data_IF_486349906529
#
_entry.id   IF_486349906529
#
_cell.length_a   1.000
_cell.length_b   1.000
_cell.length_c   1.000
_cell.angle_alpha   90.00
_cell.angle_beta   90.00
_cell.angle_gamma   90.00
#
_symmetry.space_group_name_H-M   'P 1'
#
loop_
_entity.id
_entity.type
_entity.pdbx_description
1 polymer ?
#
# COMPACT_ATOMS: atom_id res chain seq x y z
N UNK A 1 28.46 15.95 35.17
CA UNK A 1 28.94 16.17 34.62
C UNK A 1 29.79 15.29 33.64
N UNK A 2 29.43 14.43 33.17
CA UNK A 2 29.40 13.44 32.15
C UNK A 2 29.17 13.25 30.68
N UNK A 3 28.10 13.79 30.68
CA UNK A 3 26.76 13.88 29.12
C UNK A 3 27.21 14.93 27.60
N UNK A 4 28.09 16.12 28.18
CA UNK A 4 27.93 16.69 27.55
C UNK A 4 29.05 16.29 26.35
N UNK A 5 29.94 15.57 26.76
CA UNK A 5 31.46 15.40 26.08
C UNK A 5 30.92 13.92 25.05
N UNK A 6 29.96 13.44 24.96
CA UNK A 6 29.62 11.82 24.01
C UNK A 6 28.15 12.92 22.90
N UNK A 7 27.90 14.06 23.17
CA UNK A 7 27.19 14.53 21.92
C UNK A 7 28.08 14.94 21.00
N UNK A 8 29.17 15.84 21.27
CA UNK A 8 30.19 15.84 19.98
C UNK A 8 30.74 15.27 19.50
N UNK A 9 30.59 14.03 19.32
CA UNK A 9 31.34 12.85 18.95
C UNK A 9 30.30 11.97 18.08
N UNK A 10 29.21 12.18 18.80
CA UNK A 10 28.20 11.38 18.37
C UNK A 10 27.67 12.03 16.49
N UNK A 11 27.72 13.82 16.95
CA UNK A 11 26.59 14.72 16.29
C UNK A 11 27.49 14.36 14.66
N UNK A 12 28.65 14.54 14.25
CA UNK A 12 29.02 14.39 12.81
C UNK A 12 29.45 12.87 12.50
N UNK A 13 29.52 11.74 13.32
CA UNK A 13 29.09 10.58 12.98
C UNK A 13 27.64 10.46 12.42
N UNK A 14 26.66 10.80 13.12
CA UNK A 14 24.68 10.84 12.87
C UNK A 14 24.34 11.89 11.40
N UNK A 15 25.62 12.95 11.51
CA UNK A 15 25.45 13.82 10.25
C UNK A 15 26.20 13.15 9.09
N UNK A 16 27.11 12.22 8.95
CA UNK A 16 27.89 11.76 7.84
C UNK A 16 27.10 10.26 7.60
N UNK A 17 26.26 9.77 8.51
CA UNK A 17 25.16 8.60 8.03
C UNK A 17 24.32 9.50 7.24
N UNK A 18 23.24 10.38 7.43
CA UNK A 18 22.44 11.56 6.94
C UNK A 18 22.77 11.73 5.75
N UNK A 19 24.05 12.06 5.50
CA UNK A 19 24.70 12.38 4.22
C UNK A 19 24.69 11.16 2.84
N UNK A 20 24.51 10.15 3.41
CA UNK A 20 24.53 8.35 2.78
C UNK A 20 22.57 8.73 2.19
N UNK A 21 22.36 8.92 3.17
CA UNK A 21 21.15 8.48 2.89
C UNK A 21 20.04 9.08 1.30
N UNK A 22 18.71 9.15 0.94
CA UNK A 22 18.32 9.86 -0.68
C UNK A 22 17.59 11.24 0.35
N UNK A 23 17.72 11.66 -0.73
CA UNK A 23 17.41 13.57 0.28
C UNK A 23 15.88 13.70 0.69
N UNK A 24 14.94 12.85 0.39
CA UNK A 24 13.66 12.52 0.92
C UNK A 24 13.79 12.06 2.65
N UNK A 25 14.51 11.09 2.15
CA UNK A 25 14.72 10.28 3.71
C UNK A 25 15.44 11.48 5.15
N UNK A 26 16.46 11.98 4.04
CA UNK A 26 17.31 12.99 4.73
C UNK A 26 16.29 13.90 5.48
N UNK A 27 15.31 14.70 4.43
CA UNK A 27 14.93 16.35 4.63
C UNK A 27 13.75 15.57 6.19
N UNK A 28 13.29 14.67 6.03
CA UNK A 28 12.72 13.63 7.56
C UNK A 28 13.30 13.57 8.52
N UNK A 29 14.66 12.92 8.66
CA UNK A 29 15.41 13.00 9.95
C UNK A 29 16.10 14.24 10.19
N UNK A 30 16.70 14.98 9.33
CA UNK A 30 17.33 16.36 9.61
C UNK A 30 16.53 17.40 10.13
N UNK A 31 15.37 17.57 8.81
CA UNK A 31 14.79 19.06 9.02
C UNK A 31 13.68 18.68 9.96
N UNK A 32 12.85 17.38 10.21
CA UNK A 32 11.44 16.73 10.75
C UNK A 32 10.60 17.02 9.87
N UNK A 33 10.49 17.44 8.14
CA UNK A 33 9.73 17.61 7.14
C UNK A 33 9.24 15.76 6.78
N UNK A 34 8.22 15.36 7.71
CA UNK A 34 8.15 14.35 7.23
C UNK A 34 6.78 14.25 6.21
N UNK A 35 6.88 15.27 5.68
CA UNK A 35 6.08 15.94 4.07
C UNK A 35 7.00 15.76 2.87
N UNK A 36 8.08 15.58 3.43
CA UNK A 36 9.02 15.51 1.71
C UNK A 36 8.85 14.33 1.15
N UNK A 37 8.82 15.07 -0.12
CA UNK A 37 8.16 14.20 -1.08
C UNK A 37 9.70 14.31 -2.30
N UNK A 38 9.80 12.60 -3.27
CA UNK A 38 10.83 13.31 -3.95
C UNK A 38 10.42 13.87 -5.12
N UNK A 39 11.56 14.91 -5.98
CA UNK A 39 11.35 15.39 -7.01
C UNK A 39 10.82 14.53 -8.40
N UNK A 40 9.47 15.09 -8.63
CA UNK A 40 9.25 14.21 -9.42
C UNK A 40 8.42 12.86 -9.47
N UNK A 41 7.85 12.80 -7.81
CA UNK A 41 6.91 11.52 -7.39
C UNK A 41 5.55 11.47 -8.34
N UNK A 42 5.11 10.65 -9.20
CA UNK A 42 3.64 10.65 -9.51
C UNK A 42 2.75 11.09 -8.65
N UNK A 43 2.79 10.71 -7.40
CA UNK A 43 1.90 11.02 -6.62
C UNK A 43 2.47 11.86 -5.57
N UNK A 44 1.24 12.99 -5.65
CA UNK A 44 1.81 13.92 -4.58
C UNK A 44 0.62 13.60 -3.11
N UNK A 45 1.50 13.80 -2.21
CA UNK A 45 0.04 14.06 -0.89
C UNK A 45 -0.63 14.68 -1.02
N UNK A 46 -0.81 16.14 -1.56
CA UNK A 46 -1.92 16.97 -2.02
C UNK A 46 -3.39 16.72 -2.63
N UNK A 47 -2.62 15.63 -3.69
CA UNK A 47 -3.50 14.67 -4.32
C UNK A 47 -4.80 14.25 -3.70
N UNK A 48 -4.57 13.78 -2.10
CA UNK A 48 -5.52 13.44 -1.14
C UNK A 48 -6.38 14.14 -0.26
N UNK A 49 -5.21 14.49 0.40
CA UNK A 49 -5.67 15.16 1.16
C UNK A 49 -6.59 16.65 0.97
N UNK A 50 -6.72 17.42 -0.09
CA UNK A 50 -7.77 17.82 -0.52
C UNK A 50 -8.87 17.39 -0.27
N UNK A 51 -8.86 15.56 -0.98
CA UNK A 51 -10.37 15.19 -1.05
C UNK A 51 -10.10 14.09 -0.06
N UNK A 52 -10.15 14.38 1.20
CA UNK A 52 -10.77 13.44 2.37
C UNK A 52 -11.97 14.25 2.53
N UNK A 53 -12.84 13.31 2.44
CA UNK A 53 -14.50 13.35 3.50
C UNK A 53 -14.63 12.53 4.18
N UNK A 54 -15.39 12.96 4.67
CA UNK A 54 -16.10 12.50 5.99
C UNK A 54 -16.97 10.90 5.43
N UNK A 55 -16.99 9.73 6.32
CA UNK A 55 -17.61 8.46 5.92
C UNK A 55 -18.70 9.09 5.46
N UNK A 56 -19.67 9.63 6.65
CA UNK A 56 -21.29 9.56 6.07
C UNK A 56 -21.40 10.69 4.32
N UNK A 57 -19.90 11.43 4.09
CA UNK A 57 -20.60 11.94 2.65
C UNK A 57 -20.19 11.18 1.44
N UNK A 58 -19.73 9.50 2.03
CA UNK A 58 -19.48 8.33 0.71
C UNK A 58 -21.54 8.07 0.71
N UNK A 59 -21.69 8.21 -0.75
CA UNK A 59 -22.84 7.94 -1.53
C UNK A 59 -22.72 6.22 -1.04
N UNK A 60 -24.58 5.93 -0.15
CA UNK A 60 -24.78 4.38 0.11
C UNK A 60 -24.70 3.71 -0.92
N UNK A 61 -24.84 4.17 -2.70
CA UNK A 61 -24.91 3.57 -3.67
C UNK A 61 -23.51 2.84 -4.03
N UNK A 62 -22.25 3.64 -3.87
CA UNK A 62 -21.16 3.40 -3.70
C UNK A 62 -20.80 2.00 -3.38
N UNK A 63 -21.26 1.84 -2.28
CA UNK A 63 -21.10 0.34 -1.92
C UNK A 63 -21.65 -0.64 -1.97
N UNK A 64 -22.14 -0.66 -3.22
CA UNK A 64 -22.88 -1.53 -3.88
C UNK A 64 -21.72 -2.27 -5.29
N UNK A 65 -21.08 -1.25 -5.11
CA UNK A 65 -19.85 -1.55 -6.33
C UNK A 65 -18.60 -1.34 -5.65
N UNK A 66 -17.92 -2.20 -4.65
CA UNK A 66 -17.12 -2.22 -3.96
C UNK A 66 -16.20 -3.64 -4.11
N UNK A 67 -14.74 -3.13 -4.25
CA UNK A 67 -13.61 -4.42 -4.65
C UNK A 67 -12.85 -4.15 -3.49
N UNK A 68 -12.38 -5.28 -2.47
CA UNK A 68 -10.82 -5.16 -2.17
C UNK A 68 -9.72 -5.54 -3.12
N UNK A 69 -8.86 -5.23 -3.50
CA UNK A 69 -8.07 -5.25 -3.99
C UNK A 69 -6.52 -5.47 -3.26
N UNK A 70 -6.03 -6.66 -3.73
CA UNK A 70 -4.68 -6.81 -3.34
C UNK A 70 -3.74 -7.10 -4.00
N UNK A 71 -2.27 -6.71 -3.50
CA UNK A 71 -0.86 -6.50 -4.11
C UNK A 71 -0.11 -7.57 -3.02
N UNK A 72 0.15 -8.82 -3.41
CA UNK A 72 0.68 -9.41 -2.46
C UNK A 72 2.47 -9.52 -2.27
N UNK A 73 3.42 -9.84 -1.09
CA UNK A 73 4.49 -9.39 -0.99
C UNK A 73 4.77 -10.70 -0.09
N UNK A 74 4.12 -10.85 0.70
CA UNK A 74 4.62 -12.18 1.52
C UNK A 74 5.67 -12.52 2.19
N UNK A 75 6.18 -11.21 2.66
CA UNK A 75 7.99 -10.91 3.23
C UNK A 75 8.11 -10.13 4.34
N UNK A 76 8.77 -11.00 5.50
CA UNK A 76 9.14 -9.86 6.55
C UNK A 76 10.08 -9.67 6.87
N UNK A 77 10.49 -8.40 6.99
CA UNK A 77 11.94 -7.45 7.74
C UNK A 77 12.91 -8.56 8.20
N UNK A 78 14.14 -8.94 7.36
CA UNK A 78 14.86 -9.48 7.86
C UNK A 78 16.28 -8.84 8.50
N UNK A 79 17.23 -8.76 8.95
CA UNK A 79 18.68 -8.19 8.73
C UNK A 79 19.34 -7.91 7.64
N UNK A 80 19.21 -8.81 6.53
CA UNK A 80 19.89 -8.54 5.30
C UNK A 80 19.00 -7.84 4.30
N UNK A 81 17.61 -7.50 4.92
CA UNK A 81 16.39 -6.87 4.35
C UNK A 81 15.18 -6.12 4.97
N UNK A 82 15.32 -5.21 5.78
CA UNK A 82 15.01 -4.55 6.67
C UNK A 82 13.77 -3.47 6.30
N UNK A 83 13.54 -3.61 4.88
CA UNK A 83 12.16 -3.13 4.16
C UNK A 83 11.77 -3.15 2.89
N UNK A 84 11.41 -4.65 3.71
CA UNK A 84 11.11 -5.48 2.61
C UNK A 84 9.38 -4.65 1.97
N UNK A 85 9.05 -5.53 0.56
CA UNK A 85 7.88 -4.77 -0.15
C UNK A 85 6.67 -5.54 1.35
N UNK A 86 5.44 -4.44 0.74
CA UNK A 86 3.99 -4.25 1.82
C UNK A 86 3.26 -5.50 1.22
N UNK A 87 2.53 -6.26 1.50
CA UNK A 87 1.35 -6.52 1.20
C UNK A 87 0.33 -5.51 1.07
N UNK A 88 -0.49 -5.18 0.36
CA UNK A 88 -1.50 -4.27 0.82
C UNK A 88 -2.82 -4.67 0.10
N UNK A 89 -3.97 -4.47 0.71
CA UNK A 89 -5.26 -4.03 0.50
C UNK A 89 -5.92 -3.17 0.54
N UNK A 90 -6.52 -2.70 -0.97
CA UNK A 90 -7.39 -1.38 -1.12
C UNK A 90 -8.83 -2.01 -0.90
N UNK A 91 -9.73 -0.99 -0.34
CA UNK A 91 -11.20 -1.15 -0.48
C UNK A 91 -11.50 -0.02 -1.05
N UNK A 92 -11.77 -0.24 -2.26
CA UNK A 92 -12.34 1.27 -2.93
C UNK A 92 -13.59 0.88 -3.87
N UNK A 93 -14.40 1.71 -4.25
CA UNK A 93 -15.63 1.90 -4.47
C UNK A 93 -15.85 2.67 -5.84
N UNK A 94 -16.40 2.74 -6.82
CA UNK A 94 -16.62 3.57 -7.74
C UNK A 94 -17.98 4.38 -8.37
N UNK A 95 -18.88 5.24 -7.88
CA UNK A 95 -19.83 6.06 -8.09
C UNK A 95 -19.76 7.68 -9.09
N UNK A 96 -20.65 7.58 -9.94
CA UNK A 96 -20.47 8.10 -11.05
C UNK A 96 -19.19 8.88 -11.27
N UNK A 97 -18.39 7.39 -11.89
CA UNK A 97 -17.10 8.21 -12.19
C UNK A 97 -16.30 8.72 -10.67
N UNK A 98 -16.47 8.40 -10.00
CA UNK A 98 -15.91 8.90 -8.84
C UNK A 98 -15.33 7.65 -8.27
N UNK A 99 -13.63 7.50 -7.69
CA UNK A 99 -13.28 6.60 -6.77
C UNK A 99 -13.33 6.78 -5.59
N UNK A 100 -13.43 6.48 -4.43
CA UNK A 100 -13.58 6.42 -2.98
C UNK A 100 -12.88 5.11 -2.95
N UNK A 101 -11.50 5.94 -1.95
CA UNK A 101 -10.48 4.73 -0.95
C UNK A 101 -11.18 4.45 0.20
N UNK A 102 -12.08 3.40 0.52
CA UNK A 102 -12.75 3.45 1.94
C UNK A 102 -12.02 3.00 3.09
N UNK A 103 -10.93 1.88 2.87
CA UNK A 103 -10.02 1.46 3.67
C UNK A 103 -8.52 1.01 2.92
N UNK A 104 -7.38 0.59 3.54
CA UNK A 104 -6.25 -0.16 3.23
C UNK A 104 -5.51 -0.71 4.35
N UNK A 105 -5.66 -2.04 4.19
CA UNK A 105 -4.81 -2.71 4.65
C UNK A 105 -3.61 -3.22 4.27
N UNK A 106 -2.72 -2.57 5.43
CA UNK A 106 -1.19 -3.02 4.79
C UNK A 106 0.06 -3.86 6.13
N UNK A 107 0.15 -4.95 5.73
CA UNK A 107 1.34 -5.71 6.42
C UNK A 107 2.62 -6.36 5.83
N UNK A 108 3.13 -6.47 7.03
CA UNK A 108 4.68 -7.29 6.16
C UNK A 108 4.61 -8.63 7.00
N UNK A 109 3.86 -9.57 6.51
CA UNK A 109 4.01 -11.27 7.09
C UNK A 109 4.57 -12.23 6.12
N UNK A 110 4.93 -13.13 6.70
CA UNK A 110 5.04 -14.36 6.19
C UNK A 110 3.94 -14.97 5.58
N UNK A 111 3.99 -16.01 4.63
CA UNK A 111 2.59 -16.51 3.70
C UNK A 111 1.59 -17.13 4.38
N UNK A 112 1.89 -17.19 5.42
CA UNK A 112 0.41 -18.17 6.19
C UNK A 112 -0.22 -16.87 6.80
N UNK A 113 0.75 -15.99 7.12
CA UNK A 113 0.30 -14.35 8.14
C UNK A 113 -0.29 -13.66 6.66
N UNK A 114 -0.42 -13.45 5.71
CA UNK A 114 -0.75 -12.81 4.47
C UNK A 114 -2.33 -13.61 4.19
N UNK A 115 -2.42 -15.08 4.17
CA UNK A 115 -3.62 -15.63 4.32
C UNK A 115 -4.53 -15.29 5.31
N UNK A 116 -3.89 -15.20 6.71
CA UNK A 116 -4.70 -14.66 7.60
C UNK A 116 -5.48 -13.82 7.47
N UNK A 117 -4.42 -12.66 6.92
CA UNK A 117 -4.98 -10.95 6.42
C UNK A 117 -5.90 -11.03 5.73
N UNK A 118 -5.58 -11.73 4.90
CA UNK A 118 -6.60 -11.50 2.94
C UNK A 118 -8.03 -12.26 4.08
N UNK A 119 -7.71 -13.13 4.34
CA UNK A 119 -8.97 -13.92 4.84
C UNK A 119 -10.33 -13.17 5.92
N UNK A 120 -9.08 -12.86 6.87
CA UNK A 120 -10.21 -11.88 7.92
C UNK A 120 -10.45 -10.90 7.50
N UNK A 121 -9.73 -9.92 6.54
CA UNK A 121 -9.98 -8.78 5.94
C UNK A 121 -11.57 -9.06 4.67
N UNK A 122 -11.47 -10.14 4.22
CA UNK A 122 -12.45 -10.61 3.66
C UNK A 122 -13.80 -10.79 4.16
N UNK A 123 -13.81 -11.79 6.01
CA UNK A 123 -14.52 -11.87 6.29
C UNK A 123 -15.11 -10.53 7.03
N UNK A 124 -14.42 -9.35 7.24
CA UNK A 124 -14.82 -8.34 7.97
C UNK A 124 -15.57 -7.13 6.90
N UNK A 125 -15.22 -7.08 5.44
CA UNK A 125 -15.56 -6.63 4.74
C UNK A 125 -17.04 -7.27 4.54
N UNK A 126 -17.33 -8.43 4.07
CA UNK A 126 -18.55 -9.21 4.54
C UNK A 126 -18.86 -9.80 2.50
N UNK A 127 -19.53 -10.72 2.16
CA UNK A 127 -19.38 -11.52 0.85
C UNK A 127 -20.09 -10.12 -0.26
N UNK A 128 -20.51 -9.16 0.22
CA UNK A 128 -21.07 -8.26 -0.81
C UNK A 128 -19.53 -7.86 -1.55
N UNK A 129 -18.49 -7.54 -0.74
CA UNK A 129 -17.36 -6.83 -1.34
C UNK A 129 -16.86 -7.74 -2.09
N UNK A 130 -16.32 -7.77 -3.41
CA UNK A 130 -15.73 -8.28 -4.43
C UNK A 130 -14.06 -8.16 -4.55
N UNK A 131 -13.16 -9.30 -4.14
CA UNK A 131 -12.12 -9.33 -3.66
C UNK A 131 -11.36 -10.16 -4.79
N UNK A 132 -10.08 -9.23 -5.39
CA UNK A 132 -8.91 -9.38 -6.57
C UNK A 132 -8.04 -9.08 -5.74
N UNK A 133 -7.12 -9.96 -6.25
CA UNK A 133 -5.54 -10.21 -6.65
C UNK A 133 -5.11 -9.69 -7.96
N UNK A 134 -3.83 -9.01 -7.65
CA UNK A 134 -2.75 -9.27 -8.72
C UNK A 134 -2.17 -10.35 -8.96
N UNK A 135 -2.23 -10.79 -9.93
CA UNK A 135 -2.13 -11.46 -10.64
C UNK A 135 -0.50 -11.89 -11.05
N UNK A 136 0.56 -12.50 -10.81
CA UNK A 136 2.01 -12.13 -11.66
C UNK A 136 2.00 -13.01 -12.59
N UNK A 137 2.55 -12.31 -13.54
CA UNK A 137 2.96 -13.04 -15.01
C UNK A 137 3.71 -14.93 -14.93
N UNK A 138 3.47 -15.98 -15.25
CA UNK A 138 3.87 -16.85 -15.16
C UNK A 138 2.97 -18.32 -14.47
N UNK A 139 3.47 -19.26 -13.77
CA UNK A 139 3.00 -20.55 -13.46
C UNK A 139 2.54 -20.19 -12.23
N UNK A 140 3.48 -19.37 -11.45
CA UNK A 140 3.49 -19.04 -9.81
C UNK A 140 2.58 -18.02 -9.32
N UNK A 141 2.07 -17.35 -9.97
CA UNK A 141 0.85 -16.29 -10.28
C UNK A 141 -0.22 -17.23 -10.30
N UNK A 142 -0.27 -17.50 -11.34
CA UNK A 142 -1.80 -18.79 -11.41
C UNK A 142 -2.10 -20.06 -10.28
N UNK A 143 -0.93 -20.20 -10.15
CA UNK A 143 -1.04 -21.55 -8.78
C UNK A 143 -1.21 -20.98 -7.34
N UNK A 144 -0.74 -19.00 -7.35
CA UNK A 144 -1.08 -17.77 -6.04
C UNK A 144 -2.62 -17.98 -6.22
N UNK A 145 -3.64 -17.77 -7.58
CA UNK A 145 -5.24 -17.71 -7.37
C UNK A 145 -5.54 -18.67 -7.58
N UNK A 146 -5.02 -19.83 -7.53
CA UNK A 146 -6.04 -21.28 -8.01
C UNK A 146 -6.09 -21.68 -6.26
N UNK A 147 -4.74 -21.26 -5.39
CA UNK A 147 -4.68 -21.65 -3.67
C UNK A 147 -5.42 -21.04 -3.01
N UNK A 148 -5.70 -19.34 -3.47
CA UNK A 148 -6.41 -18.58 -2.73
C UNK A 148 -7.88 -19.00 -2.92
N UNK A 149 -8.33 -19.37 -4.51
CA UNK A 149 -10.02 -19.32 -4.45
C UNK A 149 -10.70 -20.95 -3.85
N UNK A 150 -9.42 -21.80 -4.00
CA UNK A 150 -9.82 -23.25 -3.63
C UNK A 150 -9.63 -23.48 -1.91
N UNK A 151 -8.90 -22.31 -1.89
CA UNK A 151 -8.67 -22.94 0.02
C UNK A 151 -8.69 -21.68 1.54
N UNK A 152 -8.62 -20.54 0.76
CA UNK A 152 -8.77 -19.02 1.66
C UNK A 152 -9.99 -18.45 1.50
N UNK A 153 -10.15 -18.05 0.13
CA UNK A 153 -11.39 -17.82 -0.26
C UNK A 153 -12.79 -17.59 -0.53
N UNK A 154 -12.94 -19.39 -0.37
CA UNK A 154 -14.49 -20.00 -0.55
C UNK A 154 -15.32 -19.49 -0.29
N UNK A 155 -16.40 -19.27 -0.74
CA UNK A 155 -17.45 -18.58 -0.65
C UNK A 155 -17.32 -17.00 -1.07
N UNK A 156 -16.38 -16.53 -1.15
CA UNK A 156 -16.47 -14.96 -1.57
C UNK A 156 -16.11 -14.97 -2.94
N UNK A 157 -16.92 -13.65 -3.91
CA UNK A 157 -17.01 -13.49 -5.00
C UNK A 157 -14.76 -12.96 -5.14
N UNK A 158 -14.09 -14.04 -4.93
CA UNK A 158 -12.68 -14.00 -5.95
C UNK A 158 -12.54 -14.05 -7.04
N UNK A 159 -11.36 -13.29 -7.30
CA UNK A 159 -10.52 -13.23 -8.76
C UNK A 159 -9.32 -12.83 -9.04
N UNK A 160 -8.52 -14.02 -9.93
CA UNK A 160 -6.69 -13.00 -10.61
C UNK A 160 -7.23 -12.10 -11.57
N UNK A 161 -6.48 -10.99 -10.80
CA UNK A 161 -6.36 -9.84 -12.15
C UNK A 161 -4.89 -9.89 -13.13
N UNK A 162 -4.27 -10.37 -14.11
CA UNK A 162 -3.43 -10.66 -14.97
C UNK A 162 -3.16 -9.30 -15.16
N UNK A 163 -1.33 -8.97 -14.81
CA UNK A 163 -1.42 -7.69 -14.75
C UNK A 163 -0.30 -7.87 -16.46
N UNK A 164 -0.79 -6.36 -16.89
CA UNK A 164 -0.11 -6.42 -18.75
C UNK A 164 0.99 -5.76 -18.68
N UNK A 165 0.81 -4.56 -18.36
CA UNK A 165 2.03 -3.37 -17.92
C UNK A 165 2.21 -3.46 -17.01
N UNK A 166 3.64 -2.60 -17.33
CA UNK A 166 4.81 -1.97 -15.56
C UNK A 166 4.11 -1.36 -15.08
N UNK A 167 3.89 -1.39 -13.18
CA UNK A 167 3.68 -0.77 -12.46
C UNK A 167 3.97 0.80 -12.96
N UNK A 168 5.03 1.33 -13.19
CA UNK A 168 4.81 2.47 -13.61
C UNK A 168 3.59 3.47 -14.53
N UNK A 169 3.64 2.58 -15.46
CA UNK A 169 2.60 3.16 -16.71
C UNK A 169 1.31 2.93 -16.32
N UNK A 170 1.01 2.32 -15.25
CA UNK A 170 -0.51 1.75 -14.39
C UNK A 170 -0.67 2.79 -13.58
N UNK A 171 0.68 3.64 -12.48
CA UNK A 171 0.58 4.29 -11.68
C UNK A 171 0.78 5.71 -12.21
N UNK A 172 0.63 6.08 -13.28
CA UNK A 172 0.36 7.29 -14.20
C UNK A 172 -0.53 7.67 -14.39
N UNK A 173 -1.45 6.68 -15.04
CA UNK A 173 -2.92 6.82 -15.08
C UNK A 173 -3.42 6.97 -13.77
N UNK A 174 -3.52 6.42 -12.70
CA UNK A 174 -4.17 6.87 -11.28
C UNK A 174 -3.53 8.19 -10.62
N UNK A 175 -1.95 8.58 -11.06
CA UNK A 175 -1.94 9.63 -10.57
C UNK A 175 -2.35 11.10 -11.25
N UNK A 176 -2.83 10.73 -12.74
CA UNK A 176 -3.19 12.00 -13.51
C UNK A 176 -5.15 11.82 -12.95
N UNK A 177 -5.70 10.94 -12.43
CA UNK A 177 -6.86 11.02 -11.73
C UNK A 177 -6.92 11.52 -10.53
N UNK A 178 -6.16 11.16 -9.46
CA UNK A 178 -6.15 11.95 -8.71
C UNK A 178 -5.39 13.14 -8.53
N UNK A 179 -4.87 14.00 -9.06
CA UNK A 179 -4.48 15.19 -9.45
C UNK A 179 -5.70 16.16 -9.84
N UNK A 180 -6.62 15.53 -10.37
CA UNK A 180 -8.25 15.75 -10.94
C UNK A 180 -9.27 15.85 -9.69
N UNK A 181 -8.89 15.16 -8.56
CA UNK A 181 -9.82 15.02 -7.61
C UNK A 181 -11.67 13.91 -8.53
#
# INVERSE_FOLDING_TARGET
MRQATNDREILPVYLQGLAQLDEVERARLEKGDWYAEEEGAKFKREYFTRNIISPDEVPELAFMNTVRYWDLAATVPTEANPDPDWTVGAKVALHDGRIYVLDIRRDRRDPGGVEELVWNTAAEDGVAVKVRMEQEPGSGGKNTIDHYSRHILVGFDFDGHPTTKDKDTRASLWAGKAKRG
#
